data_IF_473334715206
#
_entry.id   IF_473334715206
#
_cell.length_a   1.000
_cell.length_b   1.000
_cell.length_c   1.000
_cell.angle_alpha   90.00
_cell.angle_beta   90.00
_cell.angle_gamma   90.00
#
_symmetry.space_group_name_H-M   'P 1'
#
loop_
_entity.id
_entity.type
_entity.pdbx_description
1 polymer ?
#
# COMPACT_ATOMS: atom_id res chain seq x y z
N UNK A 1 9.41 -18.75 21.55
CA UNK A 1 9.85 -18.37 19.62
C UNK A 1 9.47 -16.71 19.61
N UNK A 2 10.47 -16.30 19.14
CA UNK A 2 10.13 -14.76 18.26
C UNK A 2 9.08 -14.65 17.58
N UNK A 3 8.35 -13.30 17.71
CA UNK A 3 7.45 -12.95 16.70
C UNK A 3 7.82 -12.87 15.25
N UNK A 4 9.35 -13.01 14.59
CA UNK A 4 9.58 -12.66 13.58
C UNK A 4 10.56 -13.89 13.53
N UNK A 5 10.43 -14.64 12.15
CA UNK A 5 11.65 -15.52 11.84
C UNK A 5 12.67 -14.93 11.32
N UNK A 6 13.99 -15.36 11.40
CA UNK A 6 15.51 -15.27 11.69
C UNK A 6 15.14 -15.38 9.73
N UNK A 7 17.19 -15.25 9.46
CA UNK A 7 17.40 -15.81 7.96
C UNK A 7 17.71 -17.27 8.60
N UNK A 8 17.77 -17.91 9.40
CA UNK A 8 18.40 -19.66 9.43
C UNK A 8 17.03 -20.22 9.15
N UNK A 9 15.76 -19.83 9.86
CA UNK A 9 14.60 -19.93 10.09
C UNK A 9 13.56 -20.14 8.52
N UNK A 10 14.70 -19.83 7.44
CA UNK A 10 14.08 -20.34 5.69
C UNK A 10 15.12 -21.08 5.20
N UNK A 11 16.41 -21.45 6.05
CA UNK A 11 17.21 -22.21 5.27
C UNK A 11 16.84 -23.38 4.35
N UNK A 12 15.51 -24.35 4.53
CA UNK A 12 14.98 -25.06 3.81
C UNK A 12 14.21 -24.36 2.97
N UNK A 13 14.14 -23.35 2.84
CA UNK A 13 12.91 -22.27 1.40
C UNK A 13 14.07 -21.80 1.06
N UNK A 14 15.24 -21.41 1.66
CA UNK A 14 16.60 -21.39 0.37
C UNK A 14 16.83 -22.46 -0.67
N UNK A 15 17.12 -23.10 0.19
CA UNK A 15 17.64 -24.96 -0.17
C UNK A 15 16.91 -25.10 -1.37
N UNK A 16 15.47 -24.81 -1.72
CA UNK A 16 14.53 -25.08 -2.42
C UNK A 16 14.87 -24.31 -4.01
N UNK A 17 16.14 -23.55 -3.98
CA UNK A 17 15.91 -22.51 -5.28
C UNK A 17 17.52 -23.43 -6.36
N UNK A 18 16.61 -23.52 -7.17
CA UNK A 18 17.48 -24.69 -8.65
C UNK A 18 18.11 -23.41 -9.47
N UNK A 19 17.89 -22.20 -8.91
CA UNK A 19 19.16 -21.11 -9.80
C UNK A 19 18.24 -20.89 -11.16
N UNK A 20 17.46 -21.85 -11.62
CA UNK A 20 16.52 -21.54 -12.87
C UNK A 20 16.42 -19.97 -13.72
N UNK A 21 16.47 -18.94 -13.07
CA UNK A 21 16.47 -17.63 -13.61
C UNK A 21 15.12 -17.65 -13.81
N UNK A 22 13.89 -17.87 -13.43
CA UNK A 22 12.78 -17.65 -13.97
C UNK A 22 11.99 -16.91 -12.99
N UNK A 23 12.69 -15.78 -11.96
CA UNK A 23 12.74 -14.61 -11.41
C UNK A 23 13.11 -13.30 -11.88
N UNK A 24 13.95 -13.59 -13.07
CA UNK A 24 14.83 -12.81 -13.73
C UNK A 24 13.73 -11.90 -14.97
N UNK A 25 12.84 -12.62 -15.28
CA UNK A 25 11.91 -11.82 -16.59
C UNK A 25 10.89 -11.29 -15.56
N UNK A 26 10.81 -11.24 -14.40
CA UNK A 26 9.70 -10.73 -13.26
C UNK A 26 10.39 -9.66 -12.82
N UNK A 27 11.59 -9.28 -12.41
CA UNK A 27 11.72 -8.48 -11.65
C UNK A 27 12.76 -7.20 -12.35
N UNK A 28 11.61 -6.43 -11.77
CA UNK A 28 11.63 -4.95 -12.29
C UNK A 28 13.22 -4.23 -11.86
N UNK A 29 13.84 -4.83 -10.62
CA UNK A 29 15.20 -4.17 -10.09
C UNK A 29 16.17 -4.52 -11.18
N UNK A 30 16.02 -5.87 -12.00
CA UNK A 30 16.99 -6.47 -12.03
C UNK A 30 17.11 -6.06 -13.60
N UNK A 31 15.61 -5.48 -14.19
CA UNK A 31 15.30 -5.11 -15.73
C UNK A 31 15.80 -3.61 -15.73
N UNK A 32 16.48 -3.28 -14.63
CA UNK A 32 16.53 -1.49 -14.27
C UNK A 32 18.66 -1.70 -14.33
N UNK A 33 19.04 -2.51 -13.35
CA UNK A 33 20.39 -2.61 -12.96
C UNK A 33 21.14 -3.69 -13.99
N UNK A 34 20.09 -4.69 -14.79
CA UNK A 34 21.25 -5.71 -14.54
C UNK A 34 22.62 -6.20 -13.78
N UNK A 35 22.45 -6.91 -12.26
CA UNK A 35 23.34 -7.46 -11.99
C UNK A 35 22.78 -8.68 -11.08
N UNK A 36 23.16 -9.54 -11.15
CA UNK A 36 22.85 -10.77 -10.70
C UNK A 36 21.99 -10.86 -9.46
N UNK A 37 23.48 -10.03 -8.07
CA UNK A 37 22.62 -9.88 -7.12
C UNK A 37 21.86 -8.86 -6.50
N UNK A 38 20.84 -8.81 -7.81
CA UNK A 38 19.30 -7.51 -7.35
C UNK A 38 18.13 -8.63 -7.89
N UNK A 39 18.21 -9.39 -8.65
CA UNK A 39 17.35 -10.64 -8.92
C UNK A 39 16.94 -12.12 -7.33
N UNK A 40 16.00 -12.58 -7.39
CA UNK A 40 15.69 -13.23 -6.50
C UNK A 40 16.67 -14.12 -6.42
N UNK A 41 16.87 -15.51 -7.08
CA UNK A 41 18.01 -16.30 -7.29
C UNK A 41 19.59 -15.96 -6.89
N UNK A 42 19.66 -14.66 -7.38
CA UNK A 42 21.02 -13.97 -6.67
C UNK A 42 20.69 -13.46 -5.17
N UNK A 43 20.14 -13.34 -4.43
CA UNK A 43 19.73 -12.60 -3.26
C UNK A 43 19.46 -13.94 -2.02
N UNK A 44 18.96 -15.12 -2.92
CA UNK A 44 18.67 -16.39 -2.27
C UNK A 44 20.48 -16.91 -2.10
N UNK A 45 21.51 -16.98 -3.33
CA UNK A 45 22.50 -17.76 -3.38
C UNK A 45 23.39 -16.44 -2.39
N UNK A 46 23.32 -15.34 -2.05
CA UNK A 46 24.06 -14.28 -0.37
C UNK A 46 23.50 -14.65 0.43
N UNK A 47 22.28 -14.92 0.76
CA UNK A 47 21.53 -15.22 1.91
C UNK A 47 22.07 -16.59 2.27
N UNK A 48 22.50 -17.62 1.43
CA UNK A 48 22.78 -19.22 1.46
C UNK A 48 24.23 -18.52 2.29
N UNK A 49 25.45 -17.89 1.13
CA UNK A 49 27.01 -17.95 1.38
C UNK A 49 26.96 -17.03 3.15
N UNK A 50 25.75 -16.43 3.29
CA UNK A 50 25.99 -15.57 4.57
C UNK A 50 25.71 -16.40 5.90
N UNK A 51 24.83 -17.41 5.38
CA UNK A 51 24.55 -18.75 6.67
C UNK A 51 25.42 -19.13 6.87
N UNK A 52 26.25 -19.56 5.52
CA UNK A 52 27.46 -21.01 5.41
C UNK A 52 28.80 -19.93 5.95
N UNK A 53 28.74 -18.71 6.38
CA UNK A 53 29.47 -18.08 6.83
C UNK A 53 30.85 -17.81 5.87
N UNK A 54 30.34 -17.95 4.63
CA UNK A 54 31.21 -17.97 3.54
C UNK A 54 30.92 -16.26 2.89
N UNK A 55 30.06 -15.36 3.70
CA UNK A 55 30.39 -14.14 3.20
C UNK A 55 30.11 -13.36 4.49
N UNK A 56 30.79 -12.36 4.45
CA UNK A 56 30.40 -11.55 5.73
C UNK A 56 29.24 -10.64 5.70
N UNK A 57 28.44 -10.33 6.87
CA UNK A 57 27.47 -9.13 6.52
C UNK A 57 28.23 -7.69 6.70
N UNK A 58 28.71 -7.62 5.47
CA UNK A 58 29.55 -6.43 5.04
C UNK A 58 28.37 -5.11 4.64
N UNK A 59 28.48 -4.03 3.84
CA UNK A 59 28.29 -2.91 3.27
C UNK A 59 27.72 -3.26 2.09
N UNK A 60 28.44 -4.57 1.06
CA UNK A 60 28.08 -4.96 -0.14
C UNK A 60 26.52 -6.18 0.19
N UNK A 61 26.64 -6.77 1.28
CA UNK A 61 25.57 -7.84 1.26
C UNK A 61 24.34 -6.88 1.81
N UNK A 62 24.87 -5.50 2.59
CA UNK A 62 23.43 -4.18 3.05
C UNK A 62 22.88 -3.75 2.00
N UNK A 63 23.89 -3.39 0.83
CA UNK A 63 23.28 -2.86 -0.39
C UNK A 63 22.67 -4.10 -1.25
N UNK A 64 22.79 -4.99 -1.60
CA UNK A 64 22.18 -6.13 -2.29
C UNK A 64 20.97 -6.25 -1.35
N UNK A 65 20.98 -6.61 -0.53
CA UNK A 65 19.61 -6.73 0.52
C UNK A 65 18.53 -5.84 0.35
N UNK A 66 19.02 -4.18 -0.05
CA UNK A 66 17.99 -2.88 0.34
C UNK A 66 17.65 -3.10 -1.25
N UNK A 67 18.42 -2.96 -2.42
CA UNK A 67 17.92 -3.52 -3.33
C UNK A 67 16.49 -4.61 -3.96
N UNK A 68 15.71 -4.30 -2.98
CA UNK A 68 14.68 -5.29 -3.29
C UNK A 68 13.53 -4.45 -3.05
N UNK A 69 12.45 -4.54 -4.00
CA UNK A 69 10.98 -3.72 -3.72
C UNK A 69 9.97 -4.03 -2.89
N UNK A 70 10.18 -5.51 -2.60
CA UNK A 70 9.53 -6.36 -1.87
C UNK A 70 8.03 -6.73 -2.17
N UNK A 71 8.14 -7.03 -3.61
CA UNK A 71 6.82 -7.12 -4.50
C UNK A 71 6.33 -8.13 -4.97
N UNK A 72 6.72 -9.49 -4.36
CA UNK A 72 6.45 -11.01 -4.50
C UNK A 72 6.34 -11.39 -5.98
N UNK A 73 6.96 -10.62 -7.07
CA UNK A 73 6.30 -10.69 -8.47
C UNK A 73 7.69 -11.83 -9.20
N UNK A 74 8.63 -12.09 -8.15
CA UNK A 74 9.58 -13.65 -8.30
C UNK A 74 8.86 -14.54 -7.71
N UNK A 75 8.37 -14.37 -6.43
CA UNK A 75 7.56 -15.79 -5.91
C UNK A 75 6.61 -16.25 -6.65
N UNK A 76 5.82 -15.28 -7.17
CA UNK A 76 4.38 -15.57 -8.09
C UNK A 76 4.71 -16.36 -9.11
N UNK A 77 5.94 -16.45 -9.87
CA UNK A 77 6.52 -17.40 -11.02
C UNK A 77 7.60 -18.48 -10.89
N UNK A 78 8.12 -18.37 -9.12
CA UNK A 78 8.74 -19.12 -9.14
C UNK A 78 8.42 -20.86 -9.05
N UNK A 79 8.31 -22.01 -9.81
CA UNK A 79 8.11 -22.89 -9.78
C UNK A 79 8.39 -23.70 -8.30
N UNK A 80 9.53 -23.52 -7.45
CA UNK A 80 9.47 -23.68 -6.29
C UNK A 80 8.92 -23.22 -5.18
N UNK A 81 8.36 -21.95 -5.47
CA UNK A 81 7.86 -21.45 -4.59
C UNK A 81 8.30 -20.97 -3.44
N UNK A 82 9.86 -20.26 -3.77
CA UNK A 82 10.31 -19.85 -2.92
C UNK A 82 10.11 -18.31 -2.63
N UNK A 83 9.87 -17.98 -1.13
CA UNK A 83 9.04 -16.91 -0.27
C UNK A 83 10.68 -15.78 -0.38
N UNK A 84 10.95 -14.93 -1.61
CA UNK A 84 12.25 -14.51 -1.63
C UNK A 84 11.87 -13.26 -0.76
N UNK A 85 10.38 -12.71 -0.75
CA UNK A 85 10.18 -11.54 -0.41
C UNK A 85 10.65 -11.58 1.68
N UNK A 86 10.15 -12.54 1.90
CA UNK A 86 10.04 -12.91 3.30
C UNK A 86 11.81 -13.46 3.88
N UNK A 87 12.55 -13.72 3.03
CA UNK A 87 14.19 -13.93 3.22
C UNK A 87 14.42 -12.17 3.55
N UNK A 88 14.40 -11.86 1.87
CA UNK A 88 14.87 -10.39 2.05
C UNK A 88 14.23 -9.56 3.20
N UNK A 89 13.35 -9.39 3.51
CA UNK A 89 12.70 -8.99 5.28
C UNK A 89 13.65 -9.52 6.36
N UNK A 90 13.88 -11.01 6.60
CA UNK A 90 14.47 -10.97 7.26
C UNK A 90 15.89 -10.97 7.56
N UNK A 91 16.93 -11.42 5.87
CA UNK A 91 17.52 -10.29 6.27
C UNK A 91 18.20 -9.01 6.43
N UNK A 92 16.97 -8.17 6.27
CA UNK A 92 17.18 -6.58 6.57
C UNK A 92 16.86 -6.85 7.99
N UNK A 93 16.42 -7.58 8.95
CA UNK A 93 16.15 -7.66 10.21
C UNK A 93 17.64 -7.80 10.75
N UNK A 94 18.02 -8.95 10.37
CA UNK A 94 19.33 -9.40 10.97
C UNK A 94 20.63 -8.10 10.54
N UNK A 95 20.54 -7.45 9.29
CA UNK A 95 20.90 -6.24 9.11
C UNK A 95 21.14 -5.14 10.51
N UNK A 96 19.36 -4.70 10.59
CA UNK A 96 19.37 -3.89 11.64
C UNK A 96 19.63 -4.11 13.07
N UNK A 97 19.35 -5.32 13.55
CA UNK A 97 19.71 -6.26 14.69
C UNK A 97 21.85 -5.77 14.76
N UNK A 98 22.14 -6.47 13.89
CA UNK A 98 23.82 -6.07 14.04
C UNK A 98 24.44 -4.93 13.73
N UNK A 99 23.68 -4.34 12.67
CA UNK A 99 24.27 -2.82 12.63
C UNK A 99 23.39 -1.87 13.22
N UNK A 100 22.27 -1.39 13.63
CA UNK A 100 20.94 -1.00 13.60
C UNK A 100 20.71 -0.59 12.63
N UNK A 101 19.35 0.39 12.29
CA UNK A 101 18.78 1.07 11.62
C UNK A 101 19.29 2.32 10.56
N UNK A 102 19.37 2.55 9.72
CA UNK A 102 19.41 3.45 8.94
C UNK A 102 19.32 4.76 9.22
N UNK A 103 19.89 6.20 8.80
CA UNK A 103 19.28 7.28 9.61
C UNK A 103 18.15 7.25 9.03
N UNK A 104 17.50 7.13 7.78
CA UNK A 104 15.84 7.73 7.41
C UNK A 104 14.89 6.48 8.40
N UNK A 105 15.87 4.95 8.41
CA UNK A 105 14.63 3.66 8.93
C UNK A 105 14.76 4.45 10.59
N UNK A 106 15.47 5.05 11.22
CA UNK A 106 15.14 5.75 12.74
C UNK A 106 14.19 6.70 12.65
N UNK A 107 14.40 7.93 11.16
CA UNK A 107 13.57 8.71 11.39
C UNK A 107 12.02 8.27 11.04
N UNK A 108 11.95 7.93 10.24
CA UNK A 108 11.05 6.77 9.54
C UNK A 108 10.27 6.10 10.70
N UNK A 109 10.53 5.39 11.50
CA UNK A 109 9.95 3.97 12.31
C UNK A 109 9.82 5.34 13.78
N UNK A 110 10.57 5.72 14.14
CA UNK A 110 10.25 6.78 14.99
C UNK A 110 8.88 7.79 14.95
N UNK A 111 8.34 8.24 13.68
CA UNK A 111 7.76 8.87 13.75
C UNK A 111 6.39 7.79 13.77
N UNK A 112 6.27 6.69 13.06
CA UNK A 112 5.41 5.53 13.02
C UNK A 112 4.82 4.98 14.15
N UNK A 113 5.53 5.28 15.01
CA UNK A 113 4.86 4.95 16.36
C UNK A 113 4.22 6.32 17.27
N UNK A 114 4.53 6.77 17.00
CA UNK A 114 3.64 8.15 17.36
C UNK A 114 2.52 8.87 16.77
N UNK A 115 1.31 8.62 16.39
CA UNK A 115 0.54 9.18 15.92
C UNK A 115 -0.09 10.39 16.08
N UNK A 116 0.20 10.91 17.40
CA UNK A 116 0.15 12.28 18.15
C UNK A 116 1.42 13.36 16.56
N UNK A 117 2.33 12.62 17.03
CA UNK A 117 3.41 13.42 15.93
C UNK A 117 3.25 13.25 14.41
N UNK A 118 2.64 11.95 14.10
CA UNK A 118 2.18 12.57 12.66
C UNK A 118 1.03 13.18 12.67
N UNK A 119 0.24 13.18 13.27
CA UNK A 119 -1.12 15.08 13.40
C UNK A 119 -0.35 15.80 12.88
N UNK A 120 0.70 16.07 13.86
CA UNK A 120 1.47 17.44 14.22
C UNK A 120 2.22 17.59 12.68
N UNK A 121 3.04 16.55 12.56
CA UNK A 121 3.77 17.06 11.37
C UNK A 121 2.73 16.96 10.03
N UNK A 122 1.40 16.12 9.75
CA UNK A 122 0.57 16.86 9.15
C UNK A 122 0.38 17.91 9.06
N UNK A 123 -0.52 18.50 9.98
CA UNK A 123 -0.96 19.49 10.28
C UNK A 123 0.17 21.06 9.56
N UNK A 124 1.31 20.86 10.42
CA UNK A 124 2.36 21.88 9.99
C UNK A 124 2.78 21.32 8.45
N UNK A 125 2.77 20.29 7.66
CA UNK A 125 2.84 20.27 6.74
C UNK A 125 2.33 20.74 5.80
N UNK A 126 1.08 20.78 5.79
CA UNK A 126 0.12 21.29 4.97
C UNK A 126 -0.25 22.79 6.01
N UNK A 127 0.10 23.33 6.73
CA UNK A 127 -0.04 25.09 6.67
C UNK A 127 1.16 25.65 6.35
N UNK A 128 2.40 24.59 6.29
CA UNK A 128 3.85 24.94 5.91
C UNK A 128 3.94 25.05 3.76
N UNK A 129 2.60 24.38 3.48
CA UNK A 129 2.63 23.77 2.45
C UNK A 129 3.60 24.87 1.37
N UNK A 130 2.87 26.25 0.99
CA UNK A 130 3.37 27.55 0.36
C UNK A 130 5.06 27.76 0.34
N UNK A 131 5.48 27.52 1.59
CA UNK A 131 6.79 27.65 1.92
C UNK A 131 7.33 26.71 1.45
N UNK A 132 7.76 25.71 2.32
CA UNK A 132 8.41 24.53 1.88
C UNK A 132 8.62 23.85 0.37
N UNK A 133 7.18 23.90 -0.15
CA UNK A 133 6.95 23.18 -1.83
C UNK A 133 6.29 24.06 -2.42
N UNK A 134 6.56 23.79 -3.85
CA UNK A 134 5.89 24.40 -5.39
C UNK A 134 5.19 23.35 -5.53
N UNK A 135 3.65 24.31 -5.88
CA UNK A 135 2.75 23.24 -6.32
C UNK A 135 3.28 22.80 -8.00
N UNK A 136 3.15 21.63 -8.79
CA UNK A 136 3.00 21.25 -10.04
C UNK A 136 1.87 21.58 -10.42
N UNK A 137 2.05 21.59 -11.70
CA UNK A 137 0.57 22.07 -12.30
C UNK A 137 -0.43 21.21 -12.51
N UNK A 138 -1.96 21.54 -12.55
CA UNK A 138 -2.92 20.69 -12.78
C UNK A 138 -3.09 19.73 -11.47
N UNK A 139 -3.02 20.07 -10.09
CA UNK A 139 -2.95 19.26 -8.82
C UNK A 139 -2.03 18.23 -9.33
N UNK A 140 -1.30 18.19 -10.14
CA UNK A 140 -0.51 16.70 -9.64
C UNK A 140 1.01 16.74 -8.86
N UNK A 141 0.46 17.51 -7.60
CA UNK A 141 0.99 17.26 -6.45
C UNK A 141 2.20 18.45 -6.57
N UNK A 142 3.45 18.19 -5.08
CA UNK A 142 4.06 19.07 -4.57
C UNK A 142 5.67 18.66 -5.26
N UNK A 143 6.50 19.78 -5.10
CA UNK A 143 7.73 19.34 -5.17
C UNK A 143 8.56 20.16 -4.28
N UNK A 144 10.04 19.81 -3.50
CA UNK A 144 10.01 20.46 -2.21
C UNK A 144 10.89 22.04 -3.17
N UNK A 145 11.01 22.97 -2.57
CA UNK A 145 11.35 24.46 -2.96
C UNK A 145 12.99 24.22 -2.64
N UNK A 146 13.11 23.24 -1.26
CA UNK A 146 14.70 23.28 -0.82
C UNK A 146 15.04 21.81 -0.77
N UNK A 147 16.74 21.43 -0.40
CA UNK A 147 16.86 20.14 -0.53
C UNK A 147 16.39 19.60 0.98
N UNK A 148 16.08 18.67 0.89
CA UNK A 148 15.85 17.98 2.41
C UNK A 148 16.19 17.11 2.72
N UNK A 149 17.04 16.06 3.59
CA UNK A 149 18.05 14.77 3.66
C UNK A 149 16.63 13.70 3.31
N UNK A 150 17.21 12.50 2.59
CA UNK A 150 16.53 11.77 2.28
C UNK A 150 15.50 11.64 1.02
N UNK A 151 14.47 13.47 0.86
CA UNK A 151 13.76 13.31 -0.03
C UNK A 151 14.89 13.94 -1.60
N UNK A 152 14.80 13.27 -2.85
CA UNK A 152 15.08 13.65 -3.90
C UNK A 152 14.56 15.19 -4.40
N UNK A 153 14.88 16.48 -4.82
CA UNK A 153 14.06 17.51 -5.05
C UNK A 153 13.14 17.35 -5.85
N UNK A 154 13.23 16.22 -6.67
CA UNK A 154 12.78 16.53 -8.28
C UNK A 154 11.78 15.30 -8.01
N UNK A 155 11.30 14.85 -6.61
CA UNK A 155 10.34 13.43 -6.26
C UNK A 155 8.90 14.71 -6.07
N UNK A 156 7.75 14.19 -7.04
CA UNK A 156 6.56 14.40 -6.83
C UNK A 156 6.06 13.74 -5.63
N UNK A 157 5.65 15.04 -4.52
CA UNK A 157 4.96 14.43 -2.83
C UNK A 157 3.42 14.42 -3.15
N UNK A 158 2.50 13.72 -2.40
CA UNK A 158 1.26 14.29 -2.28
C UNK A 158 0.83 16.01 -1.81
N UNK A 159 -0.61 16.36 -2.08
CA UNK A 159 -0.37 17.31 -0.94
C UNK A 159 -0.89 16.82 0.24
N UNK A 160 -0.65 17.77 1.68
CA UNK A 160 -0.59 17.71 2.48
C UNK A 160 -1.67 17.77 3.27
N UNK A 161 -2.35 17.09 3.90
CA UNK A 161 -3.56 17.35 5.00
C UNK A 161 -3.67 17.85 5.71
N UNK A 162 -4.52 19.16 5.91
CA UNK A 162 -4.37 19.90 7.32
C UNK A 162 -5.63 19.15 8.62
N UNK A 163 -6.81 18.23 8.01
CA UNK A 163 -7.61 17.33 8.15
C UNK A 163 -7.19 16.14 7.77
N UNK A 164 -6.70 15.43 8.78
CA UNK A 164 -6.94 14.17 8.68
C UNK A 164 -8.19 13.48 8.89
N UNK A 165 -8.22 12.06 7.84
CA UNK A 165 -9.48 10.98 8.12
C UNK A 165 -10.30 11.48 9.29
N UNK A 166 -9.93 11.13 10.39
CA UNK A 166 -10.65 10.92 11.79
C UNK A 166 -11.27 12.15 11.94
N UNK A 167 -10.99 13.66 11.29
CA UNK A 167 -11.57 14.73 11.78
C UNK A 167 -12.73 15.24 10.48
N UNK A 168 -12.67 13.90 9.70
CA UNK A 168 -13.49 14.55 8.32
C UNK A 168 -15.02 13.40 8.53
N UNK A 169 -14.33 12.20 9.19
CA UNK A 169 -15.52 11.11 9.14
C UNK A 169 -15.93 10.66 10.50
N UNK A 170 -17.28 10.67 11.10
CA UNK A 170 -17.84 9.85 12.19
C UNK A 170 -17.15 8.64 12.31
N UNK A 171 -17.10 8.46 13.63
CA UNK A 171 -16.29 6.93 13.81
C UNK A 171 -16.98 5.95 13.68
N UNK A 172 -18.56 6.52 13.09
CA UNK A 172 -19.36 5.25 13.08
C UNK A 172 -20.39 5.99 12.30
N UNK A 173 -20.80 4.78 11.30
CA UNK A 173 -21.63 5.23 10.13
C UNK A 173 -22.92 3.92 10.33
N UNK A 174 -24.07 4.44 10.58
CA UNK A 174 -24.92 3.20 10.79
C UNK A 174 -25.30 2.62 9.50
N UNK A 175 -26.02 1.17 9.58
CA UNK A 175 -26.30 0.82 7.83
C UNK A 175 -27.71 -0.19 8.68
N UNK A 176 -27.93 -0.80 7.84
CA UNK A 176 -29.46 -1.99 7.86
C UNK A 176 -29.20 -3.13 9.07
N UNK A 177 -29.97 -3.05 9.71
CA UNK A 177 -29.40 -3.55 11.82
C UNK A 177 -29.37 -5.54 11.41
N UNK A 178 -29.63 -5.78 10.01
CA UNK A 178 -29.22 -7.14 9.17
C UNK A 178 -28.00 -7.55 9.00
N UNK A 179 -26.65 -6.39 8.68
CA UNK A 179 -25.74 -6.30 8.65
C UNK A 179 -24.80 -6.46 9.41
N UNK A 180 -23.67 -7.01 9.30
CA UNK A 180 -22.70 -7.32 10.46
C UNK A 180 -21.72 -6.26 9.99
N UNK A 181 -21.06 -6.10 11.60
CA UNK A 181 -20.58 -4.82 11.07
C UNK A 181 -19.47 -4.63 10.96
N UNK A 182 -19.11 -3.76 9.72
CA UNK A 182 -17.48 -4.10 9.46
C UNK A 182 -16.62 -2.66 9.33
N UNK A 183 -15.63 -3.30 10.06
CA UNK A 183 -14.19 -2.25 10.52
C UNK A 183 -13.41 -1.79 9.24
N UNK A 184 -12.97 -0.28 9.37
CA UNK A 184 -12.26 0.35 8.31
C UNK A 184 -10.83 0.47 8.98
N UNK A 185 -10.14 -0.36 8.61
CA UNK A 185 -8.56 -0.14 8.72
C UNK A 185 -8.30 1.04 7.55
N UNK A 186 -7.78 2.32 7.90
CA UNK A 186 -7.51 3.53 6.77
C UNK A 186 -6.03 3.37 6.74
N UNK A 187 -5.32 3.25 7.83
CA UNK A 187 -3.95 3.40 7.73
C UNK A 187 -3.56 4.56 7.60
N UNK A 188 -1.61 4.16 7.71
CA UNK A 188 -1.28 6.29 7.89
C UNK A 188 -1.66 6.75 5.95
N UNK A 189 -1.51 6.49 5.26
CA UNK A 189 -1.38 6.70 3.57
C UNK A 189 -2.85 7.70 3.10
N UNK A 190 -3.98 6.84 3.98
CA UNK A 190 -5.68 7.10 3.76
C UNK A 190 -5.71 8.52 4.70
N UNK A 191 -5.01 8.14 5.98
CA UNK A 191 -5.38 8.94 7.34
C UNK A 191 -4.90 10.21 6.36
N UNK A 192 -3.83 10.60 6.39
CA UNK A 192 -2.93 11.85 6.33
C UNK A 192 -2.61 12.30 4.81
N UNK A 193 -2.30 11.63 3.75
CA UNK A 193 -1.95 12.29 2.63
C UNK A 193 -3.42 12.04 1.53
N UNK A 194 -4.54 10.90 1.62
CA UNK A 194 -5.30 10.58 0.67
C UNK A 194 -6.90 10.07 1.38
N UNK A 195 -7.36 11.42 2.33
CA UNK A 195 -8.33 11.20 2.98
C UNK A 195 -9.64 11.42 2.30
N UNK A 196 -9.96 11.67 1.01
CA UNK A 196 -10.90 11.73 -0.13
C UNK A 196 -11.14 9.95 0.11
N UNK A 197 -9.97 9.48 0.09
CA UNK A 197 -10.13 7.57 -0.16
C UNK A 197 -11.24 7.07 0.85
N UNK A 198 -11.33 7.62 2.12
CA UNK A 198 -11.97 7.01 3.55
C UNK A 198 -12.98 8.30 2.59
N UNK A 199 -13.24 8.83 2.54
CA UNK A 199 -14.56 9.95 2.21
C UNK A 199 -15.32 8.61 1.53
N UNK A 200 -15.00 8.53 0.06
CA UNK A 200 -15.34 7.86 -1.09
C UNK A 200 -15.89 6.41 -0.36
N UNK A 201 -14.77 5.54 0.56
CA UNK A 201 -15.37 4.81 0.92
C UNK A 201 -16.75 4.89 2.06
N UNK A 202 -17.12 5.96 2.74
CA UNK A 202 -18.04 5.89 3.78
C UNK A 202 -19.05 6.10 2.48
N UNK A 203 -18.83 7.11 1.61
CA UNK A 203 -20.47 7.46 0.65
C UNK A 203 -20.75 5.79 0.31
N UNK A 204 -19.68 4.67 -0.20
CA UNK A 204 -20.34 3.95 -0.77
C UNK A 204 -21.22 2.86 0.05
N UNK A 205 -20.19 2.82 1.50
CA UNK A 205 -21.25 1.91 2.47
C UNK A 205 -22.69 2.59 2.66
N UNK A 206 -22.72 3.95 2.71
CA UNK A 206 -24.01 4.56 3.03
C UNK A 206 -24.65 4.01 1.84
N UNK A 207 -24.44 4.19 0.79
CA UNK A 207 -25.19 3.25 -0.93
C UNK A 207 -25.76 2.29 -0.68
N UNK A 208 -24.70 1.91 0.37
CA UNK A 208 -25.20 0.01 0.01
C UNK A 208 -25.86 -0.59 1.72
N UNK A 209 -26.34 0.75 2.34
CA UNK A 209 -26.77 0.42 3.54
C UNK A 209 -26.05 -0.63 4.56
N UNK A 210 -24.41 -0.09 4.86
CA UNK A 210 -24.02 -1.28 5.48
C UNK A 210 -23.39 -0.21 5.99
N UNK A 211 -23.31 -1.10 7.73
CA UNK A 211 -22.63 -0.20 8.97
C UNK A 211 -20.98 -0.11 9.16
N UNK A 212 -20.52 0.59 9.06
CA UNK A 212 -19.16 0.91 9.31
C UNK A 212 -18.25 1.53 10.31
N UNK A 213 -17.69 0.93 10.96
CA UNK A 213 -16.82 1.35 12.05
C UNK A 213 -15.48 1.88 11.69
N UNK A 214 -14.88 2.96 12.23
CA UNK A 214 -13.27 3.77 11.50
C UNK A 214 -12.74 3.85 13.38
N UNK A 215 -11.95 2.73 14.00
CA UNK A 215 -11.44 3.00 15.15
C UNK A 215 -10.44 4.01 14.93
N UNK A 216 -10.66 5.00 15.67
CA UNK A 216 -9.81 6.45 15.74
C UNK A 216 -8.24 6.02 16.39
N UNK A 217 -8.71 5.16 17.45
CA UNK A 217 -6.87 4.78 17.63
C UNK A 217 -5.70 3.90 16.48
N UNK A 218 -6.61 3.36 15.50
CA UNK A 218 -6.01 2.88 14.25
C UNK A 218 -4.65 3.93 13.92
N UNK A 219 -3.52 2.71 13.67
CA UNK A 219 -2.11 3.49 13.92
C UNK A 219 -1.70 2.80 11.89
N UNK A 220 -0.11 2.90 11.81
CA UNK A 220 0.16 2.31 10.65
C UNK A 220 -0.12 0.64 10.62
N UNK A 221 -0.08 -0.15 9.56
CA UNK A 221 -0.15 -1.62 9.33
C UNK A 221 1.33 -2.08 10.11
N UNK A 222 2.35 -1.38 9.77
CA UNK A 222 3.72 -1.82 10.03
C UNK A 222 4.54 -1.78 8.97
N UNK A 223 3.98 -1.99 7.62
CA UNK A 223 5.14 -2.72 6.73
C UNK A 223 5.74 -1.58 6.38
N UNK A 224 6.13 -0.44 6.34
CA UNK A 224 6.87 0.63 6.09
C UNK A 224 8.34 -0.05 6.98
N UNK A 225 8.10 -0.18 8.41
CA UNK A 225 9.13 -0.17 9.26
C UNK A 225 9.65 -1.73 9.15
N UNK A 226 8.93 -2.62 8.65
CA UNK A 226 8.97 -4.35 7.92
C UNK A 226 10.53 -4.22 6.93
N UNK A 227 9.63 -3.65 6.04
CA UNK A 227 11.13 -2.71 4.95
C UNK A 227 12.51 -2.43 5.34
N UNK A 228 11.98 -1.63 6.84
CA UNK A 228 13.67 -1.24 7.03
C UNK A 228 14.03 -1.95 8.16
N UNK A 229 13.56 -3.22 8.35
CA UNK A 229 14.19 -4.30 9.18
C UNK A 229 13.87 -4.15 10.71
N UNK A 230 12.61 -3.18 11.36
CA UNK A 230 12.63 -2.80 12.38
C UNK A 230 11.37 -3.38 12.96
N UNK A 231 11.92 -4.52 13.56
CA UNK A 231 11.46 -5.30 14.56
C UNK A 231 10.22 -5.42 15.30
N UNK A 232 11.17 -4.63 15.80
CA UNK A 232 10.33 -4.01 17.58
C UNK A 232 9.21 -2.98 17.54
N UNK A 233 9.02 -2.20 16.09
CA UNK A 233 8.65 -1.24 15.65
C UNK A 233 7.03 -2.32 14.91
N UNK A 234 7.67 -3.19 14.35
CA UNK A 234 6.44 -3.88 13.55
C UNK A 234 5.25 -4.59 14.97
N UNK A 235 6.21 -4.99 15.86
CA UNK A 235 5.39 -5.28 16.96
C UNK A 235 4.60 -4.77 18.04
N UNK A 236 5.19 -3.68 18.15
CA UNK A 236 4.49 -2.15 18.43
C UNK A 236 3.51 -1.49 17.82
N UNK A 237 3.27 -1.36 16.55
CA UNK A 237 2.46 -1.14 15.55
C UNK A 237 1.06 -1.99 15.90
N UNK A 238 1.68 -3.21 15.70
CA UNK A 238 0.51 -4.52 15.67
C UNK A 238 -0.12 -4.33 17.05
N UNK A 239 0.65 -4.37 18.38
CA UNK A 239 -0.23 -4.49 19.08
C UNK A 239 -0.72 -3.86 19.66
N UNK A 240 -0.73 -1.88 18.90
CA UNK A 240 -1.54 -1.24 19.32
C UNK A 240 -2.84 -0.92 18.35
N UNK A 241 -2.09 -1.77 16.84
CA UNK A 241 -4.00 -1.97 15.97
C UNK A 241 -4.62 -3.06 16.62
N UNK A 242 -3.92 -4.08 17.13
CA UNK A 242 -4.97 -5.28 17.99
C UNK A 242 -5.55 -4.31 19.32
N UNK A 243 -5.43 -4.08 19.75
CA UNK A 243 -5.55 -2.89 21.04
C UNK A 243 -6.69 -2.60 20.05
N UNK A 244 -6.58 -1.16 18.71
CA UNK A 244 -7.41 -0.73 18.60
C UNK A 244 -8.99 -1.26 17.71
N UNK A 245 -8.60 -2.37 17.66
CA UNK A 245 -9.84 -2.96 17.01
C UNK A 245 -10.82 -4.14 17.92
N UNK A 246 -10.18 -3.63 19.51
CA UNK A 246 -10.51 -4.80 19.94
C UNK A 246 -12.02 -4.21 21.14
N UNK A 247 -12.71 -4.79 21.77
CA UNK A 247 -13.84 -4.60 22.23
C UNK A 247 -15.62 -4.17 21.82
N UNK A 248 -15.04 -4.28 20.56
CA UNK A 248 -16.61 -4.41 19.77
C UNK A 248 -16.72 -6.22 18.70
N UNK A 249 -17.55 -6.66 18.45
CA UNK A 249 -18.21 -7.55 17.65
C UNK A 249 -17.68 -7.10 16.26
N UNK A 250 -16.89 -7.52 15.31
CA UNK A 250 -17.08 -6.96 13.99
C UNK A 250 -16.83 -8.24 13.27
N UNK A 251 -17.53 -8.48 12.15
CA UNK A 251 -17.74 -9.17 10.91
C UNK A 251 -16.50 -9.30 10.13
N UNK A 252 -16.10 -8.10 9.72
CA UNK A 252 -14.90 -7.85 8.82
C UNK A 252 -14.41 -6.66 9.16
N UNK A 253 -12.89 -6.40 8.73
CA UNK A 253 -12.08 -5.64 8.82
C UNK A 253 -11.49 -5.55 7.21
N UNK A 254 -12.12 -4.09 6.57
CA UNK A 254 -11.78 -3.84 5.05
C UNK A 254 -10.78 -2.74 5.24
N UNK A 255 -9.73 -2.92 3.99
CA UNK A 255 -8.85 -1.87 4.33
C UNK A 255 -8.36 -1.42 2.49
N UNK A 256 -8.67 -0.36 1.97
CA UNK A 256 -8.24 0.33 0.79
C UNK A 256 -7.18 0.73 0.53
N UNK A 257 -6.24 0.04 0.73
CA UNK A 257 -4.70 0.10 0.85
C UNK A 257 -3.87 -1.42 0.54
N UNK A 258 -3.67 -2.22 -0.41
CA UNK A 258 -3.03 -3.00 -0.75
C UNK A 258 -1.65 -3.51 0.00
N UNK A 259 -0.94 -2.42 0.78
CA UNK A 259 0.22 -2.77 1.35
C UNK A 259 -0.10 -2.96 3.09
N UNK A 260 -1.34 -2.15 3.37
CA UNK A 260 -2.16 -2.29 4.39
C UNK A 260 -2.51 -3.96 4.67
N UNK A 261 -3.76 -4.25 3.37
CA UNK A 261 -3.64 -5.60 3.13
C UNK A 261 -3.05 -6.73 3.13
N UNK A 262 -1.69 -6.64 3.04
CA UNK A 262 -0.58 -6.99 3.15
C UNK A 262 -0.12 -7.75 4.28
N UNK A 263 0.32 -6.37 5.23
CA UNK A 263 0.59 -5.72 5.93
C UNK A 263 -0.05 -6.63 7.37
N UNK A 264 -1.28 -6.81 7.54
CA UNK A 264 -2.20 -6.42 8.81
C UNK A 264 -2.66 -8.51 8.08
N UNK A 265 -3.17 -8.88 6.88
CA UNK A 265 -3.89 -9.81 6.16
C UNK A 265 -3.40 -11.21 6.44
N UNK A 266 -1.46 -10.52 5.53
CA UNK A 266 -0.47 -12.05 5.50
C UNK A 266 0.04 -11.80 6.42
N UNK A 267 0.76 -10.83 6.90
CA UNK A 267 1.90 -10.63 8.27
C UNK A 267 1.95 -10.90 9.47
N UNK A 268 0.74 -10.03 9.78
CA UNK A 268 0.02 -10.36 10.98
C UNK A 268 -0.40 -11.77 11.63
N UNK A 269 -0.83 -12.58 10.91
CA UNK A 269 -0.99 -14.07 10.73
C UNK A 269 0.20 -14.78 11.35
N UNK A 270 1.12 -14.09 11.47
CA UNK A 270 2.61 -15.22 11.77
C UNK A 270 3.16 -14.42 13.25
N UNK A 271 2.17 -13.34 13.44
CA UNK A 271 2.68 -12.64 14.55
C UNK A 271 2.29 -13.08 15.89
N UNK A 272 1.73 -13.94 16.40
CA UNK A 272 0.79 -15.13 17.52
C UNK A 272 -0.69 -14.54 17.30
N UNK A 273 -1.75 -15.09 18.18
CA UNK A 273 -2.66 -14.89 18.34
C UNK A 273 -4.03 -14.29 17.65
N UNK A 274 -3.40 -12.97 18.56
CA UNK A 274 -4.27 -12.03 18.49
C UNK A 274 -3.74 -11.03 17.46
N UNK A 275 -2.60 -11.18 17.12
CA UNK A 275 -2.47 -10.38 15.60
C UNK A 275 -3.31 -11.48 14.75
N UNK A 276 -3.04 -12.92 14.50
CA UNK A 276 -3.96 -13.43 13.98
C UNK A 276 -5.42 -13.40 13.57
N UNK A 277 -5.25 -13.37 14.90
CA UNK A 277 -7.23 -13.12 14.84
C UNK A 277 -7.91 -11.84 14.04
N UNK A 278 -6.79 -10.77 14.36
CA UNK A 278 -6.75 -9.29 13.49
C UNK A 278 -6.80 -9.54 11.84
N UNK A 279 -5.76 -10.27 11.74
CA UNK A 279 -5.14 -10.79 10.35
C UNK A 279 -5.99 -11.37 9.76
N UNK A 280 -7.10 -12.53 10.40
CA UNK A 280 -8.02 -13.68 9.52
C UNK A 280 -9.45 -12.04 8.83
N UNK A 281 -9.76 -11.63 9.75
CA UNK A 281 -10.78 -10.29 9.38
C UNK A 281 -10.51 -9.67 8.21
N UNK A 282 -9.47 -9.24 8.16
CA UNK A 282 -8.85 -8.47 6.83
C UNK A 282 -9.23 -9.03 5.70
N UNK A 283 -9.56 -7.94 5.09
CA UNK A 283 -9.94 -8.29 3.19
C UNK A 283 -10.08 -6.77 2.86
N UNK A 284 -8.82 -6.80 1.45
CA UNK A 284 -9.58 -6.18 0.36
C UNK A 284 -10.88 -5.57 0.09
N UNK A 285 -11.11 -4.27 0.07
CA UNK A 285 -12.01 -3.89 0.28
C UNK A 285 -13.06 -3.99 -1.12
N UNK A 286 -11.87 -4.30 -2.05
CA UNK A 286 -12.99 -4.26 -3.12
C UNK A 286 -13.54 -5.37 -3.74
N UNK A 287 -12.76 -6.37 -2.91
CA UNK A 287 -13.49 -8.09 -3.07
C UNK A 287 -14.73 -8.11 -2.33
N UNK A 288 -14.71 -7.00 -1.21
CA UNK A 288 -15.44 -7.31 -0.38
C UNK A 288 -17.16 -6.17 -1.07
N UNK A 289 -16.81 -5.19 -1.60
CA UNK A 289 -17.61 -4.31 -2.34
C UNK A 289 -18.97 -5.41 -3.40
N UNK A 290 -17.47 -6.31 -3.93
CA UNK A 290 -18.14 -7.17 -5.02
C UNK A 290 -19.17 -7.79 -4.03
N UNK A 291 -18.83 -8.84 -3.68
CA UNK A 291 -18.94 -9.81 -2.72
C UNK A 291 -20.63 -8.82 -1.97
N UNK A 292 -20.52 -7.81 -1.73
CA UNK A 292 -21.65 -7.45 -1.47
C UNK A 292 -22.85 -6.44 -2.64
N UNK A 293 -22.60 -7.26 -4.18
CA UNK A 293 -22.81 -6.75 -4.87
C UNK A 293 -22.79 -5.28 -5.79
N UNK A 294 -21.66 -4.18 -5.66
CA UNK A 294 -22.04 -3.20 -5.62
C UNK A 294 -21.68 -3.31 -7.69
N UNK A 295 -21.21 -4.27 -8.06
CA UNK A 295 -21.11 -4.11 -9.53
C UNK A 295 -22.46 -4.24 -10.17
N UNK A 296 -23.13 -5.26 -9.57
CA UNK A 296 -24.83 -5.30 -10.15
C UNK A 296 -25.41 -3.94 -10.42
N UNK A 297 -25.33 -3.32 -8.84
CA UNK A 297 -26.22 -2.08 -8.41
C UNK A 297 -25.40 -0.63 -9.27
N UNK A 298 -23.96 -0.74 -9.60
CA UNK A 298 -23.14 0.44 -10.38
C UNK A 298 -23.71 0.10 -12.24
N UNK A 299 -24.09 -1.22 -12.41
CA UNK A 299 -24.68 -1.29 -13.83
C UNK A 299 -26.35 -1.11 -14.16
N UNK A 300 -27.14 -0.80 -12.73
CA UNK A 300 -28.12 -0.20 -12.66
C UNK A 300 -28.06 1.24 -13.00
N UNK A 301 -27.14 1.55 -12.74
CA UNK A 301 -27.01 3.39 -13.23
C UNK A 301 -26.94 3.71 -14.82
N UNK A 302 -27.83 5.00 -14.55
CA UNK A 302 -27.86 5.66 -16.16
C UNK A 302 -26.44 5.75 -16.77
N UNK A 303 -26.26 4.88 -17.99
CA UNK A 303 -25.22 5.39 -18.77
C UNK A 303 -24.99 7.10 -18.85
N UNK A 304 -23.49 7.09 -18.86
CA UNK A 304 -22.94 8.63 -19.11
C UNK A 304 -23.00 8.82 -20.58
N UNK A 305 -23.32 10.12 -21.60
CA UNK A 305 -22.97 10.20 -22.72
C UNK A 305 -21.63 10.42 -23.03
N UNK A 306 -20.70 11.18 -22.18
CA UNK A 306 -19.35 11.87 -21.91
C UNK A 306 -18.76 10.57 -21.01
N UNK A 307 -17.88 9.96 -21.18
CA UNK A 307 -17.30 8.73 -20.86
C UNK A 307 -15.63 9.16 -21.00
N UNK A 308 -14.78 9.00 -19.37
CA UNK A 308 -13.76 9.28 -19.12
C UNK A 308 -12.91 7.69 -19.29
N UNK A 309 -12.08 7.67 -20.92
CA UNK A 309 -10.67 6.57 -20.50
C UNK A 309 -10.30 6.59 -19.37
N UNK A 310 -9.95 5.32 -18.92
CA UNK A 310 -9.72 4.77 -17.54
C UNK A 310 -8.90 3.87 -17.61
N UNK A 311 -7.53 3.61 -16.85
CA UNK A 311 -6.72 2.63 -16.85
C UNK A 311 -6.51 2.12 -15.70
N UNK A 312 -5.97 0.71 -15.03
CA UNK A 312 -5.79 0.44 -13.87
C UNK A 312 -4.27 0.13 -13.66
N UNK A 313 -3.64 -0.03 -12.89
CA UNK A 313 -2.49 -0.72 -12.14
C UNK A 313 -2.94 -1.37 -11.06
N UNK A 314 -2.01 -2.64 -11.35
CA UNK A 314 -2.05 -3.76 -9.89
C UNK A 314 -1.19 -3.69 -9.11
N UNK A 315 -1.80 -3.03 -7.78
CA UNK A 315 -0.77 -2.97 -6.84
C UNK A 315 -0.07 -4.62 -6.57
N UNK A 316 0.98 -4.82 -6.30
CA UNK A 316 1.91 -5.73 -6.30
C UNK A 316 1.00 -6.45 -5.04
N UNK A 317 1.16 -5.90 -4.01
CA UNK A 317 0.41 -6.61 -2.95
C UNK A 317 -0.96 -7.40 -2.90
N UNK A 318 -1.70 -6.79 -3.81
CA UNK A 318 -3.25 -7.25 -4.07
C UNK A 318 -2.57 -8.34 -4.94
N UNK A 319 -2.33 -8.28 -6.18
CA UNK A 319 -2.07 -9.34 -7.31
C UNK A 319 -1.02 -10.72 -6.47
N UNK A 320 -0.25 -10.62 -5.75
CA UNK A 320 0.13 -11.87 -5.09
C UNK A 320 -0.71 -12.63 -4.31
N UNK A 321 -2.00 -12.27 -3.62
CA UNK A 321 -2.59 -12.39 -3.13
C UNK A 321 -4.12 -12.94 -3.89
N UNK A 322 -3.84 -13.06 -4.99
CA UNK A 322 -5.01 -13.18 -6.60
C UNK A 322 -6.24 -11.59 -6.65
N UNK A 323 -6.17 -10.73 -6.33
CA UNK A 323 -6.81 -9.92 -6.15
C UNK A 323 -6.51 -8.69 -7.09
N UNK A 324 -7.36 -8.89 -8.32
CA UNK A 324 -6.69 -8.37 -9.52
C UNK A 324 -7.99 -8.55 -10.56
N UNK A 325 -9.18 -9.71 -10.34
CA UNK A 325 -10.22 -8.89 -11.05
C UNK A 325 -11.64 -8.14 -10.30
N UNK A 326 -11.44 -8.22 -9.32
CA UNK A 326 -12.58 -6.95 -8.81
C UNK A 326 -12.61 -5.61 -8.70
N UNK A 327 -11.45 -5.39 -8.77
CA UNK A 327 -11.14 -3.47 -9.18
C UNK A 327 -11.49 -3.72 -10.80
N UNK A 328 -11.45 -4.25 -11.62
CA UNK A 328 -11.60 -4.06 -12.63
C UNK A 328 -12.94 -4.56 -12.83
N UNK A 329 -13.94 -5.15 -12.15
CA UNK A 329 -14.83 -5.22 -12.47
C UNK A 329 -15.67 -4.33 -12.23
N UNK A 330 -15.47 -3.68 -10.53
CA UNK A 330 -15.99 -1.86 -10.81
C UNK A 330 -15.90 -1.38 -11.57
N UNK A 331 -14.44 -0.94 -12.27
CA UNK A 331 -14.67 -0.01 -13.06
C UNK A 331 -15.17 -0.30 -14.79
N UNK A 332 -14.67 -1.34 -14.70
CA UNK A 332 -15.96 -1.94 -15.70
C UNK A 332 -17.42 -1.49 -15.89
N UNK A 333 -18.16 -1.35 -14.81
CA UNK A 333 -19.40 -1.17 -14.33
C UNK A 333 -19.83 0.14 -14.11
N UNK A 334 -18.69 0.79 -14.28
CA UNK A 334 -18.88 2.69 -13.80
C UNK A 334 -20.01 2.76 -15.04
N UNK A 335 -20.74 3.90 -15.13
CA UNK A 335 -21.64 4.52 -16.33
C UNK A 335 -20.34 5.51 -17.25
N UNK A 336 -19.54 6.37 -16.22
CA UNK A 336 -18.82 7.02 -16.61
C UNK A 336 -17.50 6.61 -17.43
N UNK A 337 -17.18 5.70 -17.03
CA UNK A 337 -15.91 5.29 -17.40
C UNK A 337 -16.10 4.07 -18.50
N UNK A 338 -14.87 4.25 -19.66
CA UNK A 338 -14.64 3.95 -20.84
C UNK A 338 -12.95 2.64 -20.16
N UNK A 339 -13.07 1.74 -19.54
CA UNK A 339 -11.94 1.22 -19.74
C UNK A 339 -11.28 0.44 -20.22
N UNK A 340 -9.76 1.07 -20.12
CA UNK A 340 -8.84 0.22 -21.07
C UNK A 340 -7.36 -0.22 -20.32
N UNK A 341 -7.34 -1.30 -20.64
CA UNK A 341 -6.18 -2.08 -20.28
C UNK A 341 -4.94 -1.53 -20.77
N UNK A 342 -3.84 -1.46 -19.89
CA UNK A 342 -2.54 -0.77 -19.83
C UNK A 342 -1.91 -1.94 -20.14
N UNK A 343 -0.45 -2.18 -21.38
CA UNK A 343 0.47 -2.70 -21.11
C UNK A 343 1.12 -2.65 -19.83
N UNK A 344 1.59 -4.03 -19.16
CA UNK A 344 1.96 -4.27 -18.11
C UNK A 344 1.42 -3.49 -16.58
N UNK A 345 0.43 -3.87 -16.85
CA UNK A 345 -1.02 -3.54 -15.58
C UNK A 345 -0.24 -4.17 -14.50
N UNK A 346 0.54 -5.52 -14.17
CA UNK A 346 0.43 -6.31 -13.25
C UNK A 346 1.86 -6.00 -12.84
N UNK A 347 3.10 -5.16 -13.51
CA UNK A 347 4.72 -4.87 -13.42
C UNK A 347 4.18 -3.65 -12.11
N UNK A 348 5.60 -4.03 -11.23
CA UNK A 348 5.52 -2.97 -10.44
C UNK A 348 5.76 -1.54 -10.58
N UNK A 349 4.90 -0.77 -9.72
CA UNK A 349 5.27 0.92 -9.80
C UNK A 349 6.68 1.74 -9.29
N UNK A 350 7.27 0.63 -8.75
CA UNK A 350 8.39 1.00 -8.37
C UNK A 350 8.87 1.94 -7.39
N UNK A 351 7.58 1.89 -5.96
CA UNK A 351 7.86 2.40 -4.79
C UNK A 351 8.34 1.68 -3.62
N UNK A 352 8.23 0.56 -3.43
CA UNK A 352 8.91 -0.94 -2.95
C UNK A 352 9.15 0.15 -1.11
N UNK A 353 8.08 0.87 -0.92
CA UNK A 353 8.32 1.58 0.62
C UNK A 353 9.79 2.43 0.45
N UNK A 354 10.86 2.02 1.68
CA UNK A 354 12.18 2.70 1.49
C UNK A 354 12.69 2.19 0.34
N UNK A 355 12.68 1.62 -0.68
CA UNK A 355 13.37 1.60 -1.87
C UNK A 355 13.30 2.73 -2.64
N UNK A 356 12.41 3.07 -2.61
CA UNK A 356 12.14 4.27 -3.53
C UNK A 356 13.14 6.01 -2.69
N UNK A 357 13.63 5.62 -1.57
CA UNK A 357 13.91 6.52 -0.91
C UNK A 357 15.76 6.57 -1.26
N UNK A 358 16.49 5.23 -1.14
CA UNK A 358 17.45 4.83 -0.84
C UNK A 358 17.59 4.94 -2.82
N UNK A 359 17.07 4.09 -3.01
CA UNK A 359 17.24 3.92 -4.56
C UNK A 359 16.41 4.69 -5.20
N UNK A 360 16.52 5.81 -5.67
CA UNK A 360 15.43 6.85 -6.36
C UNK A 360 15.54 6.55 -7.61
N UNK A 361 17.09 7.01 -8.01
CA UNK A 361 17.20 6.24 -9.70
C UNK A 361 16.68 5.28 -10.44
N UNK A 362 17.17 4.34 -9.57
CA UNK A 362 15.78 2.75 -9.85
C UNK A 362 14.56 3.02 -9.87
N UNK A 363 14.38 3.46 -8.81
CA UNK A 363 12.83 3.56 -8.59
C UNK A 363 12.55 4.48 -10.19
N UNK A 364 12.46 5.92 -10.05
CA UNK A 364 12.31 6.58 -11.76
C UNK A 364 12.65 5.67 -13.09
N UNK A 365 13.50 4.52 -12.84
CA UNK A 365 13.63 4.16 -14.48
C UNK A 365 12.27 2.99 -14.14
N UNK A 366 11.94 2.27 -13.35
CA UNK A 366 11.12 1.70 -12.86
C UNK A 366 9.69 2.09 -13.33
N UNK A 367 9.47 3.14 -12.83
CA UNK A 367 8.54 4.06 -12.75
C UNK A 367 8.44 4.60 -14.42
N UNK A 368 9.41 5.06 -15.27
CA UNK A 368 9.12 5.46 -16.37
C UNK A 368 8.59 4.33 -17.43
N UNK A 369 8.77 2.92 -17.09
CA UNK A 369 8.28 2.32 -18.13
C UNK A 369 6.68 1.98 -17.38
N UNK A 370 6.73 2.10 -16.74
CA UNK A 370 4.95 2.24 -15.71
C UNK A 370 4.41 3.17 -16.36
N UNK A 371 5.21 4.61 -17.04
CA UNK A 371 4.62 5.63 -17.66
C UNK A 371 4.31 5.78 -19.08
N UNK A 372 5.46 4.72 -19.57
CA UNK A 372 4.92 4.67 -21.21
C UNK A 372 3.72 3.54 -21.28
N UNK A 373 3.23 2.46 -20.87
CA UNK A 373 2.44 1.44 -21.16
C UNK A 373 1.30 2.45 -20.74
N UNK A 374 1.07 3.54 -19.82
CA UNK A 374 0.06 4.43 -19.13
C UNK A 374 -0.20 5.43 -20.57
N UNK A 375 0.68 6.11 -21.23
CA UNK A 375 1.21 6.50 -22.16
C UNK A 375 0.67 6.03 -23.43
N UNK A 376 1.09 4.48 -23.80
CA UNK A 376 0.27 3.70 -24.74
C UNK A 376 -0.85 3.51 -24.23
N UNK A 377 -2.16 3.35 -23.58
CA UNK A 377 -3.18 3.30 -23.22
C UNK A 377 -4.19 4.54 -23.18
N UNK A 378 -3.92 5.73 -23.58
CA UNK A 378 -4.39 6.53 -24.07
C UNK A 378 -5.87 7.02 -22.94
N UNK A 379 -4.62 6.49 -21.88
CA UNK A 379 -5.90 7.32 -20.73
C UNK A 379 -6.08 8.28 -20.12
N UNK A 380 -6.91 9.03 -19.60
CA UNK A 380 -7.07 9.79 -18.97
C UNK A 380 -7.08 10.19 -17.58
N UNK A 381 -7.09 9.21 -17.04
CA UNK A 381 -6.99 8.45 -15.48
C UNK A 381 -6.89 7.06 -15.50
N UNK A 382 -5.59 7.13 -14.52
CA UNK A 382 -5.37 5.89 -13.84
C UNK A 382 -5.31 5.36 -12.79
N UNK A 383 -6.05 4.41 -12.19
CA UNK A 383 -7.25 4.10 -11.09
C UNK A 383 -6.22 3.26 -10.82
N UNK A 384 -5.86 3.08 -9.36
CA UNK A 384 -5.41 2.23 -8.49
C UNK A 384 -6.21 1.77 -7.19
N UNK A 385 -5.60 0.37 -6.79
CA UNK A 385 -5.92 0.15 -5.05
C UNK A 385 -5.24 0.41 -4.26
N UNK A 386 -4.22 0.96 -4.14
CA UNK A 386 -3.44 1.18 -3.52
C UNK A 386 -2.70 2.97 -3.51
N UNK A 387 -2.92 3.59 -1.78
CA UNK A 387 -2.44 4.57 -2.02
C UNK A 387 -0.74 5.02 -2.16
N UNK A 388 -0.28 4.11 -1.88
CA UNK A 388 1.30 3.50 -2.41
C UNK A 388 1.81 4.00 -3.77
N UNK A 389 0.89 3.13 -4.43
CA UNK A 389 0.97 3.44 -5.59
C UNK A 389 0.59 4.79 -6.58
N UNK A 390 -0.55 5.26 -5.29
CA UNK A 390 -0.78 6.51 -6.24
C UNK A 390 0.54 7.56 -6.12
N UNK A 391 0.73 7.48 -5.20
CA UNK A 391 2.14 8.20 -4.96
C UNK A 391 3.06 7.86 -5.87
N UNK A 392 3.50 6.78 -6.25
CA UNK A 392 4.37 6.58 -6.92
C UNK A 392 4.58 6.68 -8.79
N UNK A 393 3.22 6.75 -9.31
CA UNK A 393 2.75 6.69 -10.59
C UNK A 393 2.50 8.18 -10.77
N UNK A 394 1.80 8.85 -9.77
CA UNK A 394 1.87 10.18 -9.62
C UNK A 394 3.33 11.00 -9.92
N UNK A 395 4.28 10.64 -9.57
CA UNK A 395 5.66 10.88 -9.48
C UNK A 395 6.18 10.23 -11.17
N UNK A 396 5.85 9.29 -11.35
CA UNK A 396 6.37 8.88 -12.59
C UNK A 396 5.39 9.53 -13.89
N UNK A 397 4.49 9.79 -13.86
CA UNK A 397 3.50 10.63 -14.76
C UNK A 397 4.18 12.52 -14.87
N UNK A 398 4.33 12.86 -14.02
CA UNK A 398 4.91 13.95 -13.95
C UNK A 398 6.13 14.10 -14.26
N UNK A 399 7.19 13.41 -14.40
CA UNK A 399 8.52 13.16 -15.48
C UNK A 399 8.10 12.88 -16.84
N UNK A 400 7.67 11.89 -16.87
CA UNK A 400 7.13 11.67 -18.00
C UNK A 400 6.46 13.09 -19.12
N UNK A 401 6.07 13.87 -18.14
CA UNK A 401 4.86 15.08 -19.00
C UNK A 401 3.74 14.56 -19.25
N UNK A 402 3.39 13.57 -18.96
CA UNK A 402 1.70 13.48 -19.02
C UNK A 402 0.87 14.05 -18.68
N UNK A 403 -1.08 14.31 -19.03
CA UNK A 403 -1.11 15.18 -18.81
C UNK A 403 -2.67 13.56 -18.07
N UNK A 404 -1.96 12.64 -18.33
CA UNK A 404 -2.98 11.38 -17.28
C UNK A 404 -2.41 11.78 -15.60
N UNK A 405 -4.68 11.79 -14.85
CA UNK A 405 -4.19 11.93 -13.62
C UNK A 405 -4.31 10.48 -12.94
N UNK A 406 -4.03 10.79 -11.91
CA UNK A 406 -3.69 9.03 -10.61
C UNK A 406 -5.27 9.29 -9.97
N UNK A 407 -6.11 8.57 -9.34
CA UNK A 407 -7.13 8.26 -8.17
C UNK A 407 -7.32 6.93 -8.21
N UNK A 408 -7.81 6.61 -6.76
CA UNK A 408 -8.12 5.26 -6.05
C UNK A 408 -9.73 5.06 -7.14
N UNK A 409 -9.43 4.11 -7.47
CA UNK A 409 -10.55 3.03 -7.45
C UNK A 409 -12.05 3.62 -7.03
N UNK A 410 -11.57 3.83 -5.67
CA UNK A 410 -13.32 4.34 -4.37
C UNK A 410 -13.59 5.70 -5.29
N UNK A 411 -12.41 6.44 -5.62
CA UNK A 411 -13.06 7.80 -5.74
C UNK A 411 -14.06 7.66 -7.14
N UNK A 412 -14.02 6.79 -7.60
CA UNK A 412 -14.57 6.51 -9.01
C UNK A 412 -15.69 6.29 -9.01
N UNK A 413 -15.71 5.22 -7.66
CA UNK A 413 -17.21 4.47 -7.65
C UNK A 413 -17.84 5.67 -6.99
N UNK A 414 -17.37 6.50 -6.01
CA UNK A 414 -18.05 7.13 -5.15
C UNK A 414 -18.73 8.23 -5.99
N UNK A 415 -17.56 9.06 -7.05
CA UNK A 415 -18.46 9.75 -7.85
C UNK A 415 -19.59 9.35 -8.65
N UNK A 416 -20.07 8.08 -9.08
CA UNK A 416 -20.81 7.26 -9.74
C UNK A 416 -22.44 7.24 -9.07
N UNK A 417 -22.06 7.42 -7.84
CA UNK A 417 -23.15 7.16 -6.90
C UNK A 417 -24.12 8.90 -6.69
N UNK A 418 -25.27 8.74 -6.21
CA UNK A 418 -26.74 9.51 -6.44
C UNK A 418 -25.86 10.82 -5.54
N UNK A 419 -25.77 12.18 -5.42
CA UNK A 419 -25.32 13.12 -4.86
C UNK A 419 -26.66 13.61 -3.35
N UNK A 420 -25.96 12.50 -2.01
CA UNK A 420 -26.57 12.42 -0.72
C UNK A 420 -25.78 13.41 0.14
N UNK A 421 -26.56 14.05 1.20
CA UNK A 421 -25.80 14.65 2.00
C UNK A 421 -25.57 14.02 2.95
N UNK A 422 -23.81 14.22 3.64
CA UNK A 422 -23.17 13.63 4.87
C UNK A 422 -24.16 14.64 6.24
N UNK A 423 -24.76 13.53 6.65
CA UNK A 423 -25.43 14.25 8.06
C UNK A 423 -24.42 12.81 9.27
N UNK A 424 -23.83 13.72 10.10
CA UNK A 424 -23.27 12.52 11.20
C UNK A 424 -24.40 11.76 11.81
N UNK A 425 -24.22 10.66 11.94
CA UNK A 425 -25.16 9.47 12.47
C UNK A 425 -24.61 9.41 13.63
N UNK A 426 -25.52 9.71 15.07
CA UNK A 426 -25.01 9.77 16.67
C UNK A 426 -24.48 8.19 16.36
N UNK A 427 -23.46 8.22 17.33
CA UNK A 427 -22.76 6.96 17.74
C UNK A 427 -23.23 6.39 18.63
N UNK A 428 -24.00 5.12 18.47
CA UNK A 428 -24.65 4.49 19.35
C UNK A 428 -24.15 3.93 20.20
N UNK A 429 -24.30 3.66 21.79
CA UNK A 429 -23.37 3.02 22.91
C UNK A 429 -23.04 2.16 22.77
N UNK A 430 -22.13 1.97 23.55
CA UNK A 430 -20.94 0.52 23.28
C UNK A 430 -22.40 -0.35 23.31
N UNK A 431 -23.07 -0.35 23.88
CA UNK A 431 -23.67 -1.92 24.89
C UNK A 431 -25.04 -1.76 23.63
N UNK A 432 -25.63 -1.45 22.58
CA UNK A 432 -26.35 -1.50 21.81
C UNK A 432 -25.77 -2.04 20.38
N UNK A 433 -24.65 -1.96 19.94
CA UNK A 433 -24.23 -3.04 19.10
C UNK A 433 -24.71 -4.08 18.92
N UNK A 434 -25.40 -4.69 17.85
CA UNK A 434 -26.11 -5.96 17.24
C UNK A 434 -24.12 -6.68 17.11
#
# INVERSE_FOLDING_TARGET
MGRHKTLEDFRAEIDKCVKCGACQAQCAVYKSLRRESTVARGKIAIAEALLDKELPLGERFVLDMSQCLLCGSCHDKCPNLVPTEEIVMAARREIAQRQGLSSFGKVLTGVLKRPKLMDVLAKAGGRLEKLAFRKIPDHSGLRLRFPVPFIARERSLPEFTTRPLRERLPEYLAGRADASLTAFFSGCMIQYSYPQVGEALARIFRFLDLPLWIPPQQGCCGLPAQAAGDAATVDALADANVAAFAGREIGQVVTACASCNAGIGKHYRQMGEACAALGDKVEDVHRFLVRQGLVEKLQQLPRQQERVRVTYHDPCHLRTQGITAEPRALLKALPQVEFVEMEGADRCCGLGGTFSVYHYDTSRQIGSRKADGIATSGAALVATACPGCMLQLQDSINHAGLATRVCHVLELVAQALPAEGFESDPIPPKEDCP
#
